data_IF_349839646412
#
_entry.id   IF_349839646412
#
_cell.length_a   1.000
_cell.length_b   1.000
_cell.length_c   1.000
_cell.angle_alpha   90.00
_cell.angle_beta   90.00
_cell.angle_gamma   90.00
#
_symmetry.space_group_name_H-M   'P 1'
#
loop_
_entity.id
_entity.type
_entity.pdbx_description
1 polymer ?
#
# COMPACT_ATOMS: atom_id res chain seq x y z
N UNK A 1 -19.10 -1.53 -3.09
CA UNK A 1 -17.56 -1.61 -4.28
C UNK A 1 -17.40 -0.35 -4.75
N UNK A 2 -16.56 0.57 -3.90
CA UNK A 2 -15.78 1.36 -3.81
C UNK A 2 -14.96 1.48 -5.08
N UNK A 3 -15.50 1.89 -6.16
CA UNK A 3 -13.74 1.91 -7.58
C UNK A 3 -13.74 3.40 -6.83
N UNK A 4 -12.32 3.29 -6.49
CA UNK A 4 -11.48 4.51 -6.75
C UNK A 4 -11.71 4.85 -8.23
N UNK A 5 -12.41 5.96 -8.34
CA UNK A 5 -12.48 6.06 -9.29
C UNK A 5 -11.96 7.37 -10.44
N UNK A 6 -11.75 6.72 -12.15
CA UNK A 6 -11.91 7.33 -12.88
C UNK A 6 -11.49 8.92 -12.18
N UNK A 7 -10.13 8.82 -12.31
CA UNK A 7 -9.05 10.25 -12.05
C UNK A 7 -8.98 10.99 -13.36
N UNK A 8 -9.58 12.42 -13.88
CA UNK A 8 -8.87 13.03 -15.03
C UNK A 8 -7.68 13.19 -15.52
N UNK A 9 -7.44 13.30 -16.59
CA UNK A 9 -5.74 13.45 -16.70
C UNK A 9 -5.49 14.61 -16.26
N UNK A 10 -5.93 15.86 -16.61
CA UNK A 10 -5.81 17.05 -15.92
C UNK A 10 -5.39 17.52 -14.49
N UNK A 11 -5.95 16.04 -13.94
CA UNK A 11 -5.79 16.33 -12.44
C UNK A 11 -4.95 15.09 -11.80
N UNK A 12 -4.69 13.91 -13.03
CA UNK A 12 -3.83 13.17 -12.49
C UNK A 12 -1.93 14.25 -12.60
N UNK A 13 -1.86 14.68 -13.86
CA UNK A 13 -1.13 15.52 -14.44
C UNK A 13 -0.79 16.65 -13.56
N UNK A 14 -1.32 17.29 -12.65
CA UNK A 14 -1.52 17.88 -11.65
C UNK A 14 -0.62 17.79 -10.58
N UNK A 15 -1.16 16.60 -10.26
CA UNK A 15 -0.32 15.84 -9.19
C UNK A 15 0.78 15.37 -9.27
N UNK A 16 1.14 14.48 -10.44
CA UNK A 16 2.14 14.22 -10.89
C UNK A 16 3.42 15.56 -10.64
N UNK A 17 2.96 16.13 -11.55
CA UNK A 17 3.96 17.98 -11.77
C UNK A 17 4.65 18.22 -9.94
N UNK A 18 3.40 17.98 -8.99
CA UNK A 18 3.36 18.35 -7.35
C UNK A 18 4.46 17.64 -6.91
N UNK A 19 4.26 16.21 -7.22
CA UNK A 19 5.21 14.89 -6.68
C UNK A 19 7.14 14.97 -6.92
N UNK A 20 6.91 15.60 -8.95
CA UNK A 20 7.90 15.43 -9.25
C UNK A 20 9.12 17.03 -8.88
N UNK A 21 7.83 18.26 -8.55
CA UNK A 21 8.76 19.08 -8.23
C UNK A 21 9.19 19.01 -6.92
N UNK A 22 8.38 18.34 -5.71
CA UNK A 22 8.41 18.17 -4.45
C UNK A 22 9.77 17.54 -4.28
N UNK A 23 9.52 16.02 -4.95
CA UNK A 23 10.88 15.10 -4.82
C UNK A 23 12.17 15.75 -5.22
N UNK A 24 12.28 16.40 -6.81
CA UNK A 24 13.41 17.18 -7.14
C UNK A 24 13.58 18.17 -6.23
N UNK A 25 13.11 19.32 -5.30
CA UNK A 25 13.38 20.38 -4.27
C UNK A 25 14.11 19.58 -3.05
N UNK A 26 13.69 18.12 -2.64
CA UNK A 26 14.03 17.52 -1.65
C UNK A 26 15.68 17.12 -2.49
N UNK A 27 16.10 16.50 -3.17
CA UNK A 27 17.14 16.16 -3.49
C UNK A 27 18.14 17.42 -4.08
N UNK A 28 17.89 18.98 -4.15
CA UNK A 28 18.93 19.84 -4.16
C UNK A 28 19.13 20.22 -2.79
N UNK A 29 17.97 19.81 -2.12
CA UNK A 29 18.86 20.05 -0.43
C UNK A 29 19.55 18.64 0.01
N UNK A 30 19.52 18.00 -0.38
CA UNK A 30 19.65 16.59 0.49
C UNK A 30 20.82 16.65 1.00
N UNK A 31 21.99 16.98 1.22
CA UNK A 31 23.44 17.98 1.75
C UNK A 31 22.76 17.94 3.12
N UNK A 32 21.91 19.04 3.34
CA UNK A 32 21.30 19.75 4.14
C UNK A 32 20.53 19.04 5.31
N UNK A 33 20.19 17.98 4.85
CA UNK A 33 19.13 17.30 6.16
C UNK A 33 19.53 16.01 5.80
N UNK A 34 20.17 15.07 5.50
CA UNK A 34 20.63 14.00 5.21
C UNK A 34 21.33 13.23 6.30
N UNK A 35 21.90 13.66 7.15
CA UNK A 35 22.83 13.50 8.39
C UNK A 35 21.94 12.82 9.27
N UNK A 36 20.32 12.58 9.31
CA UNK A 36 19.08 12.24 9.91
C UNK A 36 18.08 11.58 8.99
N UNK A 37 17.58 10.67 9.11
CA UNK A 37 16.46 10.05 8.41
C UNK A 37 15.34 10.57 8.85
N UNK A 38 15.16 10.75 9.94
CA UNK A 38 13.84 11.54 10.05
C UNK A 38 13.50 13.04 9.60
N UNK A 39 15.03 13.46 9.27
CA UNK A 39 14.80 15.23 8.69
C UNK A 39 15.02 15.15 7.46
N UNK A 40 15.44 14.25 6.67
CA UNK A 40 14.81 14.03 5.43
C UNK A 40 13.54 13.46 5.47
N UNK A 41 13.09 12.56 5.96
CA UNK A 41 11.98 12.06 5.29
C UNK A 41 10.82 13.36 6.25
N UNK A 42 11.07 13.89 7.26
CA UNK A 42 10.25 15.52 7.30
C UNK A 42 10.60 16.37 6.49
N UNK A 43 11.97 16.96 5.98
CA UNK A 43 11.38 17.76 4.93
C UNK A 43 11.32 17.20 2.97
N UNK A 44 11.51 15.83 3.16
CA UNK A 44 10.59 15.35 1.95
C UNK A 44 9.05 15.59 1.70
N UNK A 45 8.32 15.30 3.14
CA UNK A 45 6.99 15.10 3.49
C UNK A 45 6.37 16.49 3.94
N UNK A 46 7.35 17.00 4.17
CA UNK A 46 6.86 18.52 4.47
C UNK A 46 6.54 19.18 2.96
N UNK A 47 7.23 19.01 2.17
CA UNK A 47 7.47 19.91 0.56
C UNK A 47 6.36 19.46 0.05
N UNK A 48 6.06 18.02 -0.17
CA UNK A 48 5.19 17.09 -0.83
C UNK A 48 4.18 17.25 -0.50
N UNK A 49 3.70 17.56 1.12
CA UNK A 49 2.56 18.01 1.79
C UNK A 49 1.87 19.27 0.92
N UNK A 50 0.60 19.04 0.75
CA UNK A 50 0.05 20.16 -0.39
C UNK A 50 -1.27 20.48 0.17
N UNK A 51 -2.31 21.50 0.35
CA UNK A 51 -2.79 21.91 0.65
C UNK A 51 -4.05 21.74 -0.53
N UNK A 52 -5.15 21.46 -0.15
CA UNK A 52 -6.55 21.20 -1.57
C UNK A 52 -6.29 22.16 -2.98
N UNK A 53 -5.78 21.75 -3.73
CA UNK A 53 -5.45 22.49 -5.19
C UNK A 53 -6.55 21.80 -6.15
N UNK A 54 -7.26 23.27 -6.62
CA UNK A 54 -8.52 23.15 -7.42
C UNK A 54 -8.08 22.60 -8.78
N UNK A 55 -8.35 21.85 -9.85
CA UNK A 55 -8.58 21.40 -11.15
C UNK A 55 -9.66 21.78 -11.77
N UNK A 56 -10.01 22.55 -12.42
CA UNK A 56 -11.02 22.70 -13.87
C UNK A 56 -11.19 21.64 -14.81
N UNK A 57 -11.86 20.91 -15.16
CA UNK A 57 -11.92 19.42 -15.72
C UNK A 57 -12.68 19.75 -16.98
N UNK A 58 -12.40 20.09 -18.17
CA UNK A 58 -13.47 20.04 -19.15
C UNK A 58 -13.22 19.04 -20.01
N UNK A 59 -14.19 18.58 -21.00
CA UNK A 59 -14.10 17.54 -22.07
C UNK A 59 -13.42 16.36 -21.59
N UNK A 60 -14.19 15.96 -20.69
CA UNK A 60 -13.65 14.36 -19.89
C UNK A 60 -15.07 13.47 -19.67
N UNK A 61 -14.70 12.36 -19.26
CA UNK A 61 -16.12 12.01 -18.53
C UNK A 61 -16.78 11.77 -17.48
N UNK A 62 -15.96 12.70 -16.73
CA UNK A 62 -16.34 13.59 -15.87
C UNK A 62 -15.68 14.86 -15.09
N UNK A 63 -16.18 15.98 -16.23
CA UNK A 63 -16.52 17.15 -16.05
C UNK A 63 -16.28 17.92 -14.48
N UNK A 64 -15.94 19.26 -14.33
CA UNK A 64 -16.25 19.87 -13.21
C UNK A 64 -15.20 19.85 -12.28
N UNK A 65 -15.00 20.62 -11.06
CA UNK A 65 -13.69 21.52 -10.17
C UNK A 65 -13.64 20.07 -9.44
N UNK A 66 -12.45 19.41 -9.65
CA UNK A 66 -11.75 18.74 -8.85
C UNK A 66 -10.74 19.44 -8.29
N UNK A 67 -10.51 18.61 -6.93
CA UNK A 67 -9.58 18.88 -5.85
C UNK A 67 -9.02 17.78 -5.26
N UNK A 68 -7.50 18.22 -4.97
CA UNK A 68 -7.02 17.11 -4.74
C UNK A 68 -6.30 18.19 -3.60
N UNK A 69 -5.21 16.62 -2.66
CA UNK A 69 -4.26 17.64 -1.34
C UNK A 69 -3.58 16.55 -0.62
N UNK A 70 -2.62 16.54 -0.90
CA UNK A 70 -1.58 15.52 0.04
C UNK A 70 -1.18 15.64 1.47
N UNK A 71 -1.67 14.98 2.42
CA UNK A 71 -1.06 15.19 3.89
C UNK A 71 -0.19 13.71 4.09
N UNK A 72 0.25 14.04 5.18
CA UNK A 72 1.16 12.27 5.51
C UNK A 72 1.00 12.86 7.31
N UNK A 73 1.18 11.93 7.84
CA UNK A 73 1.31 11.07 9.41
C UNK A 73 2.27 10.81 9.97
N UNK A 74 3.30 11.12 10.66
CA UNK A 74 4.37 10.59 11.07
C UNK A 74 4.14 9.59 12.22
N UNK A 75 4.60 8.47 12.24
CA UNK A 75 4.06 7.65 13.49
C UNK A 75 4.88 7.47 14.73
N UNK A 76 6.06 8.12 14.73
CA UNK A 76 7.13 8.58 15.67
C UNK A 76 7.74 7.34 16.25
N UNK A 77 9.19 7.90 16.38
CA UNK A 77 9.95 7.05 16.65
C UNK A 77 9.96 7.05 18.77
N UNK A 78 10.43 5.92 19.53
CA UNK A 78 11.24 6.46 20.77
C UNK A 78 11.02 5.23 22.21
N UNK A 79 10.09 3.86 21.48
CA UNK A 79 10.25 3.45 22.70
C UNK A 79 9.19 1.92 22.25
N UNK A 80 9.29 1.17 22.90
CA UNK A 80 8.87 -0.34 23.27
C UNK A 80 7.33 0.33 23.15
N UNK A 81 6.32 -0.13 22.47
CA UNK A 81 5.47 0.15 22.29
C UNK A 81 4.61 1.02 21.38
N UNK A 82 5.75 1.97 21.21
CA UNK A 82 5.34 2.85 19.68
C UNK A 82 5.11 2.63 18.54
N UNK A 83 4.08 3.63 18.13
CA UNK A 83 3.14 3.15 16.72
C UNK A 83 4.31 2.59 15.86
N UNK A 84 5.45 3.39 15.88
CA UNK A 84 6.18 2.33 14.21
C UNK A 84 6.97 1.07 15.35
N UNK A 85 6.92 0.58 16.14
CA UNK A 85 7.38 -0.25 17.04
C UNK A 85 6.33 -1.33 16.27
N UNK A 86 4.98 -0.71 16.69
CA UNK A 86 3.89 -2.34 16.07
C UNK A 86 3.92 -1.96 15.07
N UNK A 87 3.38 -1.05 13.92
CA UNK A 87 3.19 -1.43 12.77
C UNK A 87 4.49 -1.44 11.98
N UNK A 88 5.61 -0.83 12.07
CA UNK A 88 6.92 -1.47 11.31
C UNK A 88 6.75 -0.03 9.96
N UNK A 89 6.38 0.86 10.49
CA UNK A 89 6.75 2.12 9.59
C UNK A 89 6.68 2.86 10.44
N UNK A 90 7.12 4.17 9.32
CA UNK A 90 7.82 5.72 10.08
C UNK A 90 6.56 6.32 9.78
N UNK A 91 5.43 6.17 8.55
CA UNK A 91 4.20 7.17 8.50
C UNK A 91 3.46 6.43 7.46
N UNK A 92 2.45 7.83 7.02
CA UNK A 92 1.58 7.15 5.98
C UNK A 92 1.72 8.94 5.52
N UNK A 93 1.30 8.38 3.80
CA UNK A 93 0.79 9.50 2.66
C UNK A 93 -0.29 8.92 2.17
N UNK A 94 -1.39 10.25 2.43
CA UNK A 94 -2.90 10.36 2.39
C UNK A 94 -3.03 10.95 1.09
N UNK A 95 -3.67 10.78 0.33
CA UNK A 95 -4.11 11.70 -1.06
C UNK A 95 -5.60 11.56 -1.01
N UNK A 96 -6.12 12.91 -1.07
CA UNK A 96 -7.11 12.98 -0.79
C UNK A 96 -7.81 13.62 -2.37
N UNK A 97 -9.44 13.12 -2.74
CA UNK A 97 -9.77 13.97 -3.67
C UNK A 97 -11.19 14.07 -3.71
N UNK A 98 -11.98 15.13 -3.94
CA UNK A 98 -13.29 15.50 -4.05
C UNK A 98 -13.67 15.71 -5.28
N UNK A 99 -14.49 15.70 -6.02
CA UNK A 99 -15.48 16.27 -6.85
C UNK A 99 -17.03 16.03 -6.50
N UNK A 100 -17.90 16.96 -6.34
CA UNK A 100 -18.77 17.07 -6.40
C UNK A 100 -19.54 16.37 -4.64
N UNK A 101 -18.73 16.59 -3.62
CA UNK A 101 -18.97 17.10 -2.90
C UNK A 101 -18.67 15.18 -2.53
N UNK A 102 -18.43 14.34 -3.18
CA UNK A 102 -17.68 13.07 -2.95
C UNK A 102 -15.84 13.57 -2.20
N UNK A 103 -15.87 13.21 -0.75
CA UNK A 103 -14.37 12.68 -1.01
C UNK A 103 -13.82 11.72 -0.99
N UNK A 104 -12.73 11.12 -1.18
CA UNK A 104 -12.38 9.81 -1.58
C UNK A 104 -10.86 10.42 -1.13
N UNK A 105 -10.62 9.04 -0.50
CA UNK A 105 -9.17 8.97 0.57
C UNK A 105 -8.04 7.70 -0.04
N UNK A 106 -7.10 8.04 -0.36
CA UNK A 106 -6.13 6.85 -0.78
C UNK A 106 -4.52 7.13 0.27
N UNK A 107 -4.76 6.19 1.09
CA UNK A 107 -3.28 5.86 1.66
C UNK A 107 -2.23 5.06 1.11
N UNK A 108 -0.93 4.80 1.58
CA UNK A 108 -0.08 4.51 1.54
C UNK A 108 1.61 4.43 3.04
N UNK A 109 1.42 3.79 3.34
CA UNK A 109 2.51 3.40 4.49
C UNK A 109 3.74 3.43 3.63
N UNK A 110 4.36 3.81 4.66
CA UNK A 110 6.35 3.73 4.92
C UNK A 110 6.89 3.87 5.08
N UNK A 111 8.27 2.99 5.30
CA UNK A 111 9.40 2.64 5.73
C UNK A 111 10.41 3.36 5.04
N UNK A 112 11.16 4.33 5.87
CA UNK A 112 12.01 5.09 5.13
C UNK A 112 13.93 4.63 5.88
N UNK A 113 14.73 4.81 5.18
CA UNK A 113 16.29 4.51 5.29
C UNK A 113 16.96 5.46 4.29
N UNK A 114 17.98 6.12 5.13
CA UNK A 114 19.28 6.44 4.54
C UNK A 114 20.79 5.65 3.94
N UNK A 115 20.99 5.95 2.65
CA UNK A 115 21.77 5.04 1.98
C UNK A 115 22.00 3.60 2.44
N UNK A 116 20.98 2.97 2.42
CA UNK A 116 20.81 1.40 3.26
C UNK A 116 21.83 0.61 2.20
N UNK A 117 22.27 -0.18 2.13
CA UNK A 117 23.38 -0.92 1.15
C UNK A 117 23.84 -2.46 1.88
N UNK A 118 23.59 -2.38 2.94
CA UNK A 118 23.77 -3.82 4.06
C UNK A 118 22.61 -4.75 4.19
N UNK A 119 22.73 -5.53 4.97
CA UNK A 119 21.67 -6.54 5.60
C UNK A 119 20.93 -5.86 6.96
N UNK A 120 19.83 -5.04 6.93
CA UNK A 120 19.29 -4.67 8.09
C UNK A 120 18.29 -5.33 8.59
N UNK A 121 18.37 -6.00 9.98
CA UNK A 121 17.85 -6.95 10.61
C UNK A 121 16.40 -6.19 10.93
N UNK A 122 16.73 -5.16 11.46
CA UNK A 122 15.50 -4.30 12.11
C UNK A 122 14.33 -4.36 10.98
N UNK A 123 14.86 -3.30 9.59
CA UNK A 123 14.17 -3.23 8.39
C UNK A 123 13.42 -4.90 7.75
N UNK A 124 13.65 -5.68 8.08
CA UNK A 124 13.41 -7.16 7.83
C UNK A 124 12.37 -7.20 8.86
N UNK A 125 12.28 -6.77 10.14
CA UNK A 125 11.20 -7.44 11.25
C UNK A 125 10.00 -6.24 10.97
N UNK A 126 10.85 -4.90 10.36
CA UNK A 126 9.53 -3.53 10.11
C UNK A 126 9.23 -3.86 9.36
N UNK A 127 9.57 -4.86 7.99
CA UNK A 127 8.69 -5.24 6.71
C UNK A 127 7.82 -6.23 6.73
N UNK A 128 8.38 -7.43 8.13
CA UNK A 128 7.26 -8.26 8.66
C UNK A 128 6.12 -7.55 9.12
N UNK A 129 6.47 -6.87 9.80
CA UNK A 129 4.73 -5.75 10.50
C UNK A 129 4.29 -5.53 9.54
N UNK A 130 4.82 -5.09 8.52
CA UNK A 130 4.07 -3.92 7.25
C UNK A 130 3.49 -4.93 6.24
N UNK A 131 3.82 -6.12 6.11
CA UNK A 131 2.78 -7.68 5.48
C UNK A 131 2.01 -7.20 5.90
N UNK A 132 0.99 -7.17 7.26
CA UNK A 132 -0.18 -6.93 7.55
C UNK A 132 -1.17 -5.97 6.42
N UNK A 133 -0.28 -5.03 5.76
CA UNK A 133 -0.94 -3.88 4.88
C UNK A 133 0.12 -3.98 3.51
N UNK A 134 0.36 -5.25 3.17
CA UNK A 134 0.66 -6.26 1.63
C UNK A 134 0.31 -5.30 0.61
N UNK A 135 1.17 -4.42 -0.34
CA UNK A 135 0.44 -3.69 -1.58
C UNK A 135 0.14 -2.27 -0.98
N UNK A 136 -0.14 -1.91 0.55
CA UNK A 136 -0.44 -0.75 0.80
C UNK A 136 0.78 -0.07 1.82
N UNK A 137 2.07 -0.47 1.64
CA UNK A 137 3.31 -0.13 2.44
C UNK A 137 4.36 -0.03 1.33
N UNK A 138 5.72 0.49 1.55
CA UNK A 138 6.84 0.67 0.85
C UNK A 138 8.02 0.70 1.69
N UNK A 139 8.84 0.71 1.14
CA UNK A 139 10.67 1.41 1.72
C UNK A 139 10.85 2.36 0.82
N UNK A 140 11.00 3.23 1.43
CA UNK A 140 12.23 4.42 1.05
C UNK A 140 13.61 4.27 1.17
N UNK A 141 14.20 4.49 0.13
CA UNK A 141 16.21 4.60 0.42
C UNK A 141 16.26 5.98 -0.21
N UNK A 142 16.81 7.16 0.87
CA UNK A 142 17.73 8.33 0.16
C UNK A 142 18.74 8.18 -0.07
N UNK A 143 19.26 8.38 -1.39
CA UNK A 143 20.60 8.88 -1.49
C UNK A 143 20.72 10.00 -2.10
N UNK A 144 21.87 10.70 -2.15
CA UNK A 144 22.11 11.99 -2.81
C UNK A 144 21.92 12.40 -4.44
N UNK A 145 21.80 11.11 -4.53
CA UNK A 145 21.26 11.57 -6.19
C UNK A 145 20.15 10.65 -6.45
N UNK A 146 19.31 10.31 -6.07
CA UNK A 146 17.97 9.60 -6.02
C UNK A 146 17.17 9.09 -4.84
N UNK A 147 15.92 9.37 -5.03
CA UNK A 147 14.67 8.37 -3.80
C UNK A 147 14.11 7.53 -4.62
N UNK A 148 14.91 5.97 -4.47
CA UNK A 148 14.41 5.25 -4.96
C UNK A 148 13.63 4.71 -3.79
N UNK A 149 12.19 4.16 -3.89
CA UNK A 149 11.06 3.07 -3.24
C UNK A 149 10.90 1.66 -4.14
N UNK A 150 11.06 0.28 -2.86
CA UNK A 150 10.74 -0.79 -2.75
C UNK A 150 9.41 -1.27 -2.67
N UNK A 151 8.84 -2.14 -2.88
CA UNK A 151 7.55 -2.91 -2.52
C UNK A 151 8.36 -3.66 -0.89
N UNK A 152 7.66 -3.39 -0.18
CA UNK A 152 7.52 -4.12 1.21
C UNK A 152 7.85 -5.74 1.04
N UNK A 153 7.57 -6.80 0.42
CA UNK A 153 7.68 -8.15 -0.07
C UNK A 153 9.23 -8.49 -0.79
N UNK A 154 9.91 -7.06 -1.53
CA UNK A 154 10.79 -7.32 -2.19
C UNK A 154 11.87 -6.90 -1.36
N UNK A 155 12.05 -6.35 -0.36
CA UNK A 155 12.76 -6.23 0.77
C UNK A 155 12.52 -6.99 1.91
N UNK A 156 11.32 -7.77 1.92
CA UNK A 156 10.81 -8.69 2.85
C UNK A 156 12.16 -10.04 2.01
N UNK A 157 11.66 -10.43 0.88
CA UNK A 157 12.42 -11.34 0.40
C UNK A 157 13.60 -11.67 0.32
N UNK A 158 14.15 -10.56 0.66
CA UNK A 158 15.64 -10.48 0.66
C UNK A 158 16.26 -10.15 1.94
N UNK A 159 15.75 -10.81 2.80
CA UNK A 159 15.80 -10.45 3.80
C UNK A 159 15.96 -9.34 4.80
N UNK A 160 16.03 -8.03 4.55
CA UNK A 160 15.90 -6.81 4.70
C UNK A 160 17.27 -6.57 4.27
N UNK A 161 17.64 -6.75 2.84
CA UNK A 161 18.98 -6.90 1.90
C UNK A 161 18.29 -5.69 0.93
N UNK A 162 19.20 -4.74 0.25
CA UNK A 162 18.55 -3.44 -0.46
C UNK A 162 18.32 -4.41 -1.79
N UNK A 163 17.24 -4.47 -2.55
CA UNK A 163 17.13 -4.96 -3.64
C UNK A 163 17.57 -4.39 -5.16
N UNK A 164 18.20 -5.03 -5.91
CA UNK A 164 18.77 -4.70 -6.93
C UNK A 164 17.90 -3.64 -7.95
N UNK A 165 16.70 -3.78 -7.55
CA UNK A 165 15.83 -2.94 -8.84
C UNK A 165 15.08 -2.58 -7.56
N UNK A 166 14.77 -1.06 -7.83
CA UNK A 166 13.60 -0.18 -7.45
C UNK A 166 13.28 0.65 -8.26
N UNK A 167 12.36 1.48 -7.74
CA UNK A 167 11.61 2.68 -8.94
C UNK A 167 12.10 3.81 -7.95
N UNK A 168 12.22 5.28 -9.15
CA UNK A 168 12.30 6.22 -8.53
C UNK A 168 11.11 6.48 -7.40
N UNK A 169 11.07 7.70 -6.70
CA UNK A 169 9.97 7.76 -5.46
C UNK A 169 8.69 8.85 -6.65
N UNK A 170 9.41 9.64 -7.62
CA UNK A 170 8.34 9.51 -8.48
C UNK A 170 7.56 8.81 -9.32
N UNK A 171 8.23 7.98 -10.48
CA UNK A 171 7.65 7.03 -10.75
C UNK A 171 6.86 6.06 -10.18
N UNK A 172 7.49 6.09 -8.88
CA UNK A 172 6.34 4.60 -7.89
C UNK A 172 5.03 5.49 -7.34
N UNK A 173 5.44 6.61 -6.95
CA UNK A 173 3.99 8.06 -6.31
C UNK A 173 3.04 7.86 -7.82
N UNK A 174 4.03 8.25 -8.89
CA UNK A 174 3.25 9.00 -9.77
C UNK A 174 2.41 8.13 -11.01
N UNK A 175 2.85 7.04 -11.09
CA UNK A 175 2.78 5.54 -12.02
C UNK A 175 1.88 4.43 -11.20
N UNK A 176 2.29 4.60 -9.86
CA UNK A 176 1.51 2.60 -9.29
C UNK A 176 0.71 3.65 -8.11
N UNK A 177 0.85 4.51 -7.35
CA UNK A 177 0.09 5.09 -6.40
C UNK A 177 -1.34 5.44 -7.15
N UNK A 178 -0.64 6.61 -7.67
CA UNK A 178 -1.64 7.36 -8.90
C UNK A 178 -2.85 6.24 -9.50
N UNK A 179 -2.16 5.09 -10.18
CA UNK A 179 -2.64 4.35 -11.16
C UNK A 179 -3.48 2.94 -10.23
N UNK A 180 -3.58 3.41 -8.70
CA UNK A 180 -4.44 2.30 -8.31
C UNK A 180 -3.66 1.17 -7.93
N UNK A 181 -2.26 0.86 -8.43
CA UNK A 181 -1.84 -0.73 -8.32
C UNK A 181 -1.08 -0.73 -6.68
N UNK A 182 -0.92 0.42 -5.96
CA UNK A 182 -0.06 0.43 -4.87
C UNK A 182 -1.43 1.17 -3.67
N UNK A 183 -1.28 0.85 -2.28
CA UNK A 183 -2.17 1.73 -1.56
C UNK A 183 -3.43 1.64 -1.36
N UNK A 184 -4.22 2.24 -0.86
CA UNK A 184 -5.44 1.14 -0.27
C UNK A 184 -6.81 2.67 0.29
N UNK A 185 -7.56 2.58 -0.31
CA UNK A 185 -8.71 3.99 -0.03
C UNK A 185 -9.49 3.39 1.64
N UNK A 186 -9.36 2.00 2.27
CA UNK A 186 -9.78 1.68 3.13
C UNK A 186 -8.69 1.95 3.96
N UNK A 187 -7.61 2.57 4.26
CA UNK A 187 -6.75 2.41 5.20
C UNK A 187 -6.60 3.67 5.39
N UNK A 188 -6.83 4.09 6.63
CA UNK A 188 -6.68 5.87 7.17
C UNK A 188 -6.07 5.78 8.79
N UNK A 189 -5.62 7.23 8.76
CA UNK A 189 -5.09 7.53 10.23
C UNK A 189 -5.75 8.46 10.66
N UNK A 190 -6.20 8.47 11.91
CA UNK A 190 -6.32 9.34 12.69
C UNK A 190 -5.61 10.20 13.65
N UNK A 191 -4.41 11.21 13.10
CA UNK A 191 -3.43 11.38 14.20
C UNK A 191 -3.96 12.26 15.58
N UNK A 192 -4.90 12.57 15.72
CA UNK A 192 -5.98 13.28 17.16
C UNK A 192 -5.87 11.79 17.90
N UNK A 193 -6.82 10.98 17.36
CA UNK A 193 -7.27 9.70 18.38
C UNK A 193 -5.90 8.57 18.78
N UNK A 194 -4.90 8.80 17.72
CA UNK A 194 -3.90 7.84 17.29
C UNK A 194 -4.19 6.29 16.26
N UNK A 195 -5.41 6.76 15.65
CA UNK A 195 -5.98 5.09 14.91
C UNK A 195 -5.69 5.42 13.97
N UNK A 196 -4.90 3.96 13.42
CA UNK A 196 -4.77 3.58 12.12
C UNK A 196 -6.01 2.48 12.10
N UNK A 197 -7.12 3.20 10.73
CA UNK A 197 -8.13 2.45 10.36
C UNK A 197 -8.62 1.04 9.16
N UNK A 198 -8.40 0.43 9.13
CA UNK A 198 -8.18 -0.69 7.83
C UNK A 198 -9.39 -1.70 7.81
N UNK A 199 -9.73 -2.06 6.50
CA UNK A 199 -10.57 -2.82 6.18
C UNK A 199 -9.91 -4.29 5.83
N UNK A 200 -10.17 -4.90 7.06
CA UNK A 200 -9.43 -6.29 6.91
C UNK A 200 -9.80 -7.35 5.60
N UNK A 201 -9.44 -8.94 5.43
CA UNK A 201 -9.82 -9.79 4.66
C UNK A 201 -11.45 -10.39 5.06
N UNK A 202 -11.95 -10.26 5.79
CA UNK A 202 -13.44 -10.21 6.29
C UNK A 202 -14.13 -9.38 5.93
N UNK A 203 -13.66 -8.07 5.71
CA UNK A 203 -14.12 -6.80 5.19
C UNK A 203 -14.91 -6.01 6.78
N UNK A 204 -14.63 -6.84 7.67
CA UNK A 204 -14.51 -6.15 9.08
C UNK A 204 -13.67 -4.69 9.17
N UNK A 205 -14.10 -3.68 9.20
CA UNK A 205 -13.43 -2.19 9.60
C UNK A 205 -12.54 -2.87 10.81
N UNK A 206 -11.57 -2.67 10.80
CA UNK A 206 -10.66 -2.99 12.32
C UNK A 206 -9.70 -1.64 12.69
N UNK A 207 -8.95 -1.10 13.56
CA UNK A 207 -8.27 -0.25 14.09
C UNK A 207 -7.28 -0.81 15.45
N UNK A 208 -6.10 -0.15 14.96
CA UNK A 208 -5.37 -0.18 16.43
C UNK A 208 -5.14 0.90 16.92
N UNK A 209 -4.95 1.19 18.05
CA UNK A 209 -4.64 2.72 19.03
C UNK A 209 -3.22 2.58 19.09
N UNK A 210 -1.87 3.77 19.19
CA UNK A 210 -1.38 3.64 19.61
C UNK A 210 -0.81 4.41 20.74
N UNK A 211 0.36 4.21 21.69
CA UNK A 211 0.38 5.41 22.79
C UNK A 211 1.69 5.93 22.37
N UNK A 212 1.75 7.40 22.58
CA UNK A 212 2.76 8.41 21.71
C UNK A 212 3.44 8.53 23.22
N UNK A 213 4.39 8.26 23.99
CA UNK A 213 4.84 8.79 24.88
C UNK A 213 5.44 10.04 24.52
N UNK A 214 4.63 11.11 24.48
CA UNK A 214 5.72 12.80 24.12
C UNK A 214 5.10 12.92 25.35
N UNK A 215 6.71 13.77 25.94
CA UNK A 215 7.20 13.98 26.93
C UNK A 215 6.78 15.68 27.30
N UNK A 216 5.89 15.94 26.78
CA UNK A 216 5.54 17.41 26.63
C UNK A 216 3.79 17.65 26.77
N UNK A 217 3.02 17.55 27.18
CA UNK A 217 1.81 17.64 27.27
C UNK A 217 1.17 19.34 27.90
N UNK A 218 0.71 20.20 26.80
CA UNK A 218 0.07 21.50 26.65
C UNK A 218 -1.39 20.52 27.16
N UNK A 219 -2.26 20.89 27.64
CA UNK A 219 -3.55 19.95 27.40
C UNK A 219 -4.61 20.72 27.13
N UNK A 220 -4.60 20.95 26.23
CA UNK A 220 -5.85 22.14 25.02
C UNK A 220 -7.00 21.29 24.98
N UNK A 221 -8.08 20.81 25.71
CA UNK A 221 -9.61 20.14 25.40
C UNK A 221 -10.54 20.66 24.61
N UNK A 222 -9.89 20.59 23.39
CA UNK A 222 -11.13 20.64 22.22
C UNK A 222 -12.45 19.42 22.63
N UNK A 223 -12.98 20.07 21.98
CA UNK A 223 -14.46 19.30 21.57
C UNK A 223 -14.28 18.03 20.84
N UNK A 224 -14.26 16.89 21.60
CA UNK A 224 -14.35 15.51 21.15
C UNK A 224 -14.97 15.28 19.76
N UNK A 225 -14.16 15.60 18.15
CA UNK A 225 -14.71 15.30 17.30
C UNK A 225 -13.71 14.46 16.82
N UNK A 226 -13.90 13.20 17.20
CA UNK A 226 -13.32 11.98 16.24
C UNK A 226 -13.64 11.92 14.52
N UNK A 227 -12.91 11.68 14.07
CA UNK A 227 -13.05 11.60 12.06
C UNK A 227 -13.41 10.46 12.02
N UNK A 228 -13.72 9.44 12.81
CA UNK A 228 -14.73 8.30 12.69
C UNK A 228 -15.95 8.20 13.62
N UNK A 229 -17.20 8.41 13.60
CA UNK A 229 -18.30 7.95 14.11
C UNK A 229 -18.43 7.18 14.62
N UNK A 230 -18.28 6.24 13.62
CA UNK A 230 -18.66 4.50 13.21
C UNK A 230 -18.15 3.39 13.86
N UNK A 231 -16.31 3.94 14.21
CA UNK A 231 -15.85 2.82 15.32
C UNK A 231 -16.58 3.11 16.62
N UNK A 232 -16.65 1.29 16.88
CA UNK A 232 -16.84 1.24 18.16
C UNK A 232 -15.90 0.60 19.02
N UNK A 233 -15.74 0.32 19.94
CA UNK A 233 -14.86 -0.11 20.88
C UNK A 233 -14.09 -1.47 20.35
N UNK A 234 -15.21 -2.45 20.11
CA UNK A 234 -14.93 -3.94 20.10
C UNK A 234 -14.67 -4.25 18.72
N UNK A 235 -14.35 -2.95 17.63
CA UNK A 235 -13.56 -3.42 16.57
C UNK A 235 -11.85 -2.82 17.16
N UNK A 236 -11.76 -2.64 17.84
CA UNK A 236 -10.18 -2.27 18.35
C UNK A 236 -8.96 -3.88 18.77
N UNK A 237 -8.20 -4.13 17.64
CA UNK A 237 -7.74 -5.32 17.90
C UNK A 237 -6.36 -4.79 18.59
N UNK A 238 -5.64 -5.43 19.26
CA UNK A 238 -4.15 -5.67 19.94
C UNK A 238 -3.32 -5.67 19.40
N UNK A 239 -2.35 -5.19 19.60
CA UNK A 239 -0.94 -4.85 18.56
C UNK A 239 -0.23 -6.62 18.33
N UNK A 240 -0.60 -7.51 19.13
CA UNK A 240 -0.02 -8.95 19.19
C UNK A 240 -0.86 -9.70 17.86
N UNK A 241 -2.17 -9.05 17.38
CA UNK A 241 -3.51 -9.80 16.53
C UNK A 241 -3.23 -9.21 15.13
N UNK A 242 -2.48 -8.17 14.66
CA UNK A 242 -2.35 -7.57 13.93
C UNK A 242 -2.18 -8.34 12.46
N UNK A 243 -1.51 -9.39 12.54
CA UNK A 243 -0.94 -10.12 11.89
C UNK A 243 -2.14 -10.97 11.47
N UNK A 244 -3.23 -11.34 12.32
CA UNK A 244 -4.44 -12.05 12.49
C UNK A 244 -5.76 -10.86 10.92
N UNK A 245 -5.29 -9.98 11.20
CA UNK A 245 -6.41 -8.92 10.63
C UNK A 245 -5.60 -8.24 9.27
N UNK A 246 -5.66 -9.03 8.17
CA UNK A 246 -4.62 -8.26 7.42
C UNK A 246 -5.44 -7.63 6.47
N UNK A 247 -4.92 -6.23 5.75
CA UNK A 247 -5.90 -5.77 4.72
C UNK A 247 -6.27 -6.01 3.62
N UNK A 248 -7.63 -5.73 3.65
CA UNK A 248 -8.45 -6.48 1.88
C UNK A 248 -7.58 -5.51 1.00
N UNK A 249 -6.41 -6.32 0.93
CA UNK A 249 -5.18 -5.22 -0.34
C UNK A 249 -5.74 -6.02 -1.43
N UNK A 250 -6.60 -5.30 -2.62
CA UNK A 250 -6.43 -5.91 -3.99
C UNK A 250 -5.38 -6.16 -4.75
N UNK A 251 -4.12 -5.17 -4.16
CA UNK A 251 -2.80 -5.69 -4.68
C UNK A 251 -2.24 -6.57 -4.39
N UNK A 252 -2.87 -7.47 -3.47
CA UNK A 252 -2.10 -8.85 -3.07
C UNK A 252 -2.26 -9.99 -4.41
N UNK A 253 -3.10 -9.35 -5.35
CA UNK A 253 -3.75 -10.40 -6.15
C UNK A 253 -2.79 -9.61 -7.20
N UNK A 254 -1.49 -10.79 -7.92
CA UNK A 254 -0.54 -10.29 -9.23
C UNK A 254 -1.64 -10.88 -9.86
N UNK A 255 -2.29 -9.49 -10.54
CA UNK A 255 -3.47 -9.94 -11.68
C UNK A 255 -3.82 -11.31 -12.01
N UNK A 256 -3.50 -12.38 -10.78
CA UNK A 256 -3.93 -13.79 -10.99
C UNK A 256 -5.44 -14.00 -12.22
N UNK A 257 -6.29 -13.11 -11.84
CA UNK A 257 -7.70 -12.86 -12.42
C UNK A 257 -7.07 -12.66 -14.48
N UNK A 258 -6.14 -11.81 -14.38
CA UNK A 258 -5.99 -11.55 -15.63
C UNK A 258 -4.77 -12.64 -16.21
N UNK A 259 -4.67 -13.66 -15.57
CA UNK A 259 -3.72 -14.42 -16.43
C UNK A 259 -4.04 -15.90 -17.38
N UNK A 260 -4.08 -15.49 -18.92
CA UNK A 260 -4.42 -16.14 -19.96
C UNK A 260 -3.68 -17.70 -20.05
N UNK A 261 -3.00 -17.99 -19.42
CA UNK A 261 -1.92 -18.74 -19.68
C UNK A 261 -1.75 -19.70 -18.36
N UNK A 262 -1.68 -21.05 -18.86
CA UNK A 262 -1.60 -22.33 -17.91
C UNK A 262 -0.33 -22.23 -17.31
N UNK A 263 0.56 -22.08 -17.96
CA UNK A 263 2.39 -22.13 -17.99
C UNK A 263 2.15 -21.20 -17.40
N UNK A 264 1.88 -19.88 -17.38
CA UNK A 264 1.94 -18.55 -16.57
C UNK A 264 1.86 -18.82 -15.48
N UNK A 265 0.50 -19.30 -14.98
CA UNK A 265 -0.03 -19.15 -14.26
C UNK A 265 1.27 -20.37 -12.94
N UNK A 266 1.36 -21.17 -13.18
CA UNK A 266 2.36 -22.39 -12.72
C UNK A 266 3.47 -21.36 -12.47
N UNK A 267 4.30 -20.42 -13.09
CA UNK A 267 5.33 -19.46 -13.17
C UNK A 267 5.00 -18.45 -11.59
N UNK A 268 3.96 -18.30 -12.03
CA UNK A 268 3.15 -17.18 -10.92
C UNK A 268 3.48 -17.64 -9.57
N UNK A 269 2.74 -19.12 -9.43
CA UNK A 269 2.46 -19.69 -8.14
C UNK A 269 3.95 -20.17 -7.77
N UNK A 270 4.61 -20.66 -8.66
CA UNK A 270 6.07 -21.49 -8.17
C UNK A 270 6.98 -19.81 -7.77
N UNK A 271 6.57 -19.03 -8.18
CA UNK A 271 7.11 -17.65 -7.44
C UNK A 271 6.58 -16.81 -6.02
N UNK A 272 5.56 -17.41 -6.08
CA UNK A 272 4.60 -16.44 -4.62
C UNK A 272 4.96 -17.84 -3.72
N UNK A 273 4.80 -19.11 -3.62
CA UNK A 273 5.44 -19.86 -2.77
C UNK A 273 6.78 -19.88 -2.33
N UNK A 274 7.96 -19.69 -3.83
CA UNK A 274 9.35 -19.53 -3.05
C UNK A 274 9.22 -18.20 -2.25
N UNK A 275 8.30 -17.27 -2.62
CA UNK A 275 8.56 -16.30 -2.13
C UNK A 275 7.89 -16.10 -0.44
N UNK A 276 6.66 -16.69 -0.29
CA UNK A 276 6.27 -16.24 1.44
C UNK A 276 6.08 -17.84 1.95
N UNK A 277 7.04 -19.27 1.67
CA UNK A 277 7.25 -20.01 2.20
C UNK A 277 7.59 -19.48 3.77
N UNK A 278 6.80 -20.00 5.04
CA UNK A 278 7.53 -19.74 6.30
C UNK A 278 8.72 -20.17 6.56
N UNK A 279 9.22 -21.57 6.02
CA UNK A 279 10.45 -21.87 5.91
C UNK A 279 11.79 -21.03 5.73
N UNK A 280 11.52 -20.15 4.54
CA UNK A 280 12.37 -19.24 4.07
C UNK A 280 12.71 -18.14 5.16
N UNK A 281 12.16 -17.95 5.93
CA UNK A 281 12.10 -16.64 6.61
C UNK A 281 12.24 -17.16 8.19
N UNK A 282 13.49 -18.25 8.32
CA UNK A 282 13.07 -18.98 9.41
C UNK A 282 13.84 -17.45 10.91
N UNK A 283 12.90 -18.08 12.08
CA UNK A 283 13.02 -16.93 13.28
C UNK A 283 11.55 -15.81 13.26
N UNK A 284 10.87 -16.19 11.88
CA UNK A 284 9.65 -15.05 12.55
C UNK A 284 8.42 -15.66 13.50
N UNK A 285 8.08 -14.60 14.46
CA UNK A 285 7.35 -15.00 15.32
C UNK A 285 6.18 -15.92 14.67
N UNK A 286 5.17 -16.55 15.60
CA UNK A 286 3.96 -17.47 15.49
C UNK A 286 3.22 -16.65 14.48
N UNK A 287 2.19 -15.18 15.00
CA UNK A 287 1.89 -14.88 13.84
C UNK A 287 1.81 -14.52 12.45
N UNK A 288 2.85 -13.95 12.19
CA UNK A 288 3.49 -13.82 11.05
C UNK A 288 3.59 -15.16 10.63
N UNK A 289 3.73 -16.47 10.80
CA UNK A 289 4.10 -17.56 10.14
C UNK A 289 2.87 -18.21 9.92
N UNK A 290 1.74 -17.93 10.96
CA UNK A 290 0.22 -18.19 10.45
C UNK A 290 -0.42 -17.08 9.30
N UNK A 291 0.10 -15.98 9.61
CA UNK A 291 -0.33 -14.96 8.50
C UNK A 291 0.10 -15.70 7.33
N UNK A 292 1.47 -15.98 7.13
CA UNK A 292 2.13 -16.67 5.46
C UNK A 292 1.86 -17.68 5.27
N UNK A 293 0.94 -18.51 6.00
CA UNK A 293 0.64 -19.62 5.89
C UNK A 293 -1.23 -19.31 5.21
N UNK A 294 -1.82 -18.28 5.94
CA UNK A 294 -3.49 -17.95 5.12
C UNK A 294 -2.92 -17.13 4.00
N UNK A 295 -1.72 -16.59 3.59
CA UNK A 295 -1.61 -15.95 2.50
C UNK A 295 -1.48 -16.39 1.51
N UNK A 296 -0.84 -17.68 1.34
CA UNK A 296 -0.66 -18.84 0.94
C UNK A 296 -1.92 -19.66 0.63
N UNK A 297 -2.32 -19.64 1.30
CA UNK A 297 -3.64 -20.58 1.16
C UNK A 297 -4.42 -19.87 0.17
N UNK A 298 -4.36 -18.39 0.61
CA UNK A 298 -5.52 -17.10 -0.28
C UNK A 298 -5.02 -17.36 -1.47
N UNK A 299 -3.46 -17.51 -1.74
CA UNK A 299 -3.25 -17.48 -3.29
C UNK A 299 -3.51 -18.70 -3.74
N UNK A 300 -3.31 -20.01 -3.45
CA UNK A 300 -3.38 -21.49 -3.74
C UNK A 300 -4.74 -21.67 -3.95
N UNK A 301 -6.07 -21.05 -3.36
CA UNK A 301 -7.61 -21.19 -3.80
C UNK A 301 -7.57 -19.83 -4.84
N UNK A 302 -7.12 -18.80 -5.38
CA UNK A 302 -7.29 -18.23 -6.65
C UNK A 302 -6.55 -18.70 -8.01
N UNK A 303 -5.14 -19.00 -7.71
CA UNK A 303 -4.71 -19.80 -8.76
C UNK A 303 -5.35 -21.56 -8.94
N UNK A 304 -5.90 -21.86 -7.86
CA UNK A 304 -7.03 -23.06 -8.51
C UNK A 304 -8.34 -22.65 -9.21
N UNK A 305 -9.01 -22.13 -8.94
CA UNK A 305 -10.24 -21.13 -9.27
C UNK A 305 -9.65 -21.05 -11.23
N UNK A 306 -8.75 -19.95 -11.11
CA UNK A 306 -8.35 -19.44 -12.42
C UNK A 306 -7.72 -20.76 -13.19
N UNK A 307 -7.06 -21.77 -12.92
CA UNK A 307 -6.51 -23.08 -13.59
C UNK A 307 -8.13 -23.57 -13.96
N UNK A 308 -8.97 -23.85 -13.06
CA UNK A 308 -10.38 -24.22 -13.78
C UNK A 308 -10.52 -23.52 -14.75
N UNK A 309 -11.01 -22.13 -14.53
CA UNK A 309 -11.41 -21.49 -16.01
C UNK A 309 -10.70 -21.46 -17.11
N UNK A 310 -8.89 -21.72 -16.83
CA UNK A 310 -8.48 -21.97 -18.21
C UNK A 310 -8.48 -23.20 -18.61
N UNK A 311 -8.93 -24.20 -17.96
CA UNK A 311 -9.13 -25.32 -18.59
C UNK A 311 -10.01 -25.73 -18.86
N UNK A 312 -11.37 -24.77 -18.53
CA UNK A 312 -12.19 -25.10 -19.31
C UNK A 312 -12.65 -24.45 -20.30
N UNK A 313 -11.93 -23.55 -20.61
CA UNK A 313 -11.90 -22.41 -21.73
C UNK A 313 -10.92 -23.61 -23.09
N UNK A 314 -10.00 -23.85 -22.60
CA UNK A 314 -9.38 -24.78 -23.66
C UNK A 314 -10.10 -26.15 -24.23
N UNK A 315 -10.76 -26.60 -23.22
CA UNK A 315 -11.57 -27.98 -23.35
C UNK A 315 -12.61 -27.21 -24.66
N UNK A 316 -13.40 -25.90 -24.38
CA UNK A 316 -14.05 -25.78 -25.43
C UNK A 316 -13.14 -25.39 -26.90
N UNK A 317 -12.25 -24.79 -26.67
CA UNK A 317 -11.27 -24.62 -28.07
C UNK A 317 -11.03 -26.03 -28.43
N UNK A 318 -10.53 -27.04 -28.09
CA UNK A 318 -10.48 -27.65 -28.55
C UNK A 318 -11.39 -28.85 -28.95
N UNK A 319 -12.76 -28.49 -28.82
CA UNK A 319 -13.97 -29.53 -29.51
C UNK A 319 -13.98 -28.97 -30.76
N UNK A 320 -14.29 -30.16 -31.90
CA UNK A 320 -14.07 -29.87 -32.68
C UNK A 320 -15.72 -29.23 -33.35
N UNK A 321 -15.73 -28.01 -34.32
CA UNK A 321 -17.55 -26.94 -34.46
C UNK A 321 -17.97 -28.37 -34.81
N UNK A 322 -18.96 -28.53 -33.74
CA UNK A 322 -19.97 -29.46 -33.84
C UNK A 322 -20.51 -29.08 -35.26
N UNK A 323 -20.22 -30.15 -36.04
CA UNK A 323 -21.36 -30.24 -37.75
C UNK A 323 -22.19 -29.64 -37.26
N UNK A 324 -22.85 -28.00 -37.41
CA UNK A 324 -23.80 -27.95 -37.68
C UNK A 324 -24.48 -27.74 -39.30
N UNK A 325 -24.09 -29.34 -39.60
CA UNK A 325 -24.72 -30.31 -41.10
C UNK A 325 -25.99 -30.16 -40.64
N UNK A 326 -27.03 -29.32 -40.32
CA UNK A 326 -28.31 -28.95 -39.86
C UNK A 326 -28.98 -28.72 -41.10
N UNK A 327 -29.09 -29.45 -42.15
CA UNK A 327 -30.41 -29.24 -43.27
C UNK A 327 -31.34 -27.88 -43.25
N UNK A 328 -31.12 -27.21 -44.53
CA UNK A 328 -31.70 -26.24 -45.47
C UNK A 328 -32.47 -26.94 -45.90
N UNK A 329 -33.97 -26.98 -45.37
CA UNK A 329 -35.12 -27.91 -45.50
C UNK A 329 -35.48 -26.56 -46.35
N UNK A 330 -35.63 -26.53 -48.07
CA UNK A 330 -36.38 -25.66 -48.73
C UNK A 330 -38.07 -26.02 -48.98
#
# INVERSE_FOLDING_TARGET
>A
MVYLGYIPRPVLDSIRKHIDSAVNKCLRNYASVYEKEDAVTGYLFGVLQHEEQEVLVENDEINGIWKWGINFGTFGGGGAGSTESIVGADGIIELTLTNNAQLTKKSLLFQSKVDWSARDNNLYQQCTKLMTWLGAAIVINYTESEFTAFGIDTVFEQNGRKPSEGLSLQKLLGNQFLACKIGDSDLEYDPVEKLLVWQDIHRDTVFTKFNLNRKLTISVTAPKRTRFPYIKPEMEIQSSDLAIHPLNSRALNPDIAYIDDLDELKKIKKKLSKRFHPDRHPGLPAPQVTFLNDLMKGFNDQIAEREKVLKQRKKKEDKPPSDQSGSIFL
#
